data_IF_730183194091
#
_entry.id   IF_730183194091
#
_cell.length_a   1.000
_cell.length_b   1.000
_cell.length_c   1.000
_cell.angle_alpha   90.00
_cell.angle_beta   90.00
_cell.angle_gamma   90.00
#
_symmetry.space_group_name_H-M   'P 1'
#
loop_
_entity.id
_entity.type
_entity.pdbx_description
1 polymer ?
#
# COMPACT_ATOMS: atom_id res chain seq x y z
N UNK A 1 10.76 4.88 10.12
CA UNK A 1 9.77 3.67 9.28
C UNK A 1 9.43 4.03 8.33
N UNK A 2 8.81 3.45 7.29
CA UNK A 2 8.60 3.59 6.08
C UNK A 2 7.76 2.55 5.71
N UNK A 3 6.56 3.09 5.40
CA UNK A 3 5.30 2.00 5.36
C UNK A 3 5.04 1.74 3.82
N UNK A 4 5.18 0.91 3.63
CA UNK A 4 4.93 0.38 1.81
C UNK A 4 3.40 -0.09 1.93
N UNK A 5 2.51 0.30 1.30
CA UNK A 5 1.54 0.06 0.80
C UNK A 5 1.09 -0.72 -0.27
N UNK A 6 0.10 -1.64 -0.04
CA UNK A 6 -0.26 -2.45 -1.20
C UNK A 6 1.02 -3.65 -1.25
N UNK A 7 1.36 -3.86 -0.39
CA UNK A 7 2.91 -4.62 -0.58
C UNK A 7 2.25 -6.35 -0.53
N UNK A 8 1.09 -6.44 -1.28
CA UNK A 8 0.62 -8.06 -1.76
C UNK A 8 0.53 -8.13 -3.32
N UNK A 9 1.76 -8.05 -4.03
CA UNK A 9 2.22 -8.28 -5.65
C UNK A 9 3.93 -8.43 -4.94
N UNK A 10 4.46 -9.25 -6.33
CA UNK A 10 5.95 -9.24 -6.18
C UNK A 10 6.31 -8.01 -6.07
N UNK A 11 6.18 -6.85 -6.60
CA UNK A 11 6.53 -5.70 -6.74
C UNK A 11 7.00 -5.02 -5.29
N UNK A 12 5.35 -5.54 -4.47
CA UNK A 12 5.83 -4.95 -3.28
C UNK A 12 6.82 -5.81 -2.38
N UNK A 13 6.84 -6.99 -2.64
CA UNK A 13 8.00 -7.93 -1.99
C UNK A 13 9.23 -7.11 -2.63
N UNK A 14 9.37 -7.07 -3.71
CA UNK A 14 11.01 -6.91 -4.16
C UNK A 14 11.12 -5.50 -3.37
N UNK A 15 10.33 -4.64 -3.67
CA UNK A 15 10.80 -3.12 -2.87
C UNK A 15 10.73 -3.27 -1.39
N UNK A 16 9.70 -3.74 -0.67
CA UNK A 16 10.66 -5.07 0.64
C UNK A 16 11.64 -5.01 1.03
N UNK A 17 12.35 -5.93 0.07
CA UNK A 17 13.42 -6.60 0.60
C UNK A 17 14.69 -4.97 -0.13
N UNK A 18 14.08 -4.45 -0.66
CA UNK A 18 15.63 -3.62 -1.11
C UNK A 18 15.36 -2.97 0.14
N UNK A 19 14.50 -2.60 0.65
CA UNK A 19 14.41 -1.52 2.07
C UNK A 19 15.18 -2.32 3.37
N UNK A 20 14.85 -3.34 3.57
CA UNK A 20 15.66 -4.38 4.62
C UNK A 20 17.49 -4.24 4.10
N UNK A 21 17.45 -4.43 3.02
CA UNK A 21 18.79 -4.55 2.19
C UNK A 21 19.67 -3.16 2.80
N UNK A 22 18.83 -1.96 2.62
CA UNK A 22 19.24 -0.57 2.90
C UNK A 22 19.28 -0.37 4.37
N UNK A 23 19.14 -1.22 5.18
CA UNK A 23 19.13 -1.48 6.74
C UNK A 23 18.06 -0.32 7.01
N UNK A 24 16.45 -0.13 6.73
CA UNK A 24 15.42 0.46 6.93
C UNK A 24 14.62 -0.32 7.69
N UNK A 25 14.02 0.25 8.36
CA UNK A 25 12.66 -0.22 9.14
C UNK A 25 11.34 0.02 8.26
N UNK A 26 10.82 -0.97 7.78
CA UNK A 26 9.82 -1.18 7.04
C UNK A 26 8.18 -1.47 7.35
N UNK A 27 6.99 -1.26 7.56
CA UNK A 27 5.59 -1.75 7.42
C UNK A 27 5.09 -1.65 6.53
N UNK A 28 4.35 -2.99 6.55
CA UNK A 28 3.74 -3.21 4.95
C UNK A 28 2.26 -3.22 5.07
N UNK A 29 1.20 -2.93 4.17
CA UNK A 29 -0.09 -2.96 4.31
C UNK A 29 -0.55 -3.79 3.23
N UNK A 30 -1.55 -4.63 3.20
CA UNK A 30 -1.82 -5.16 2.33
C UNK A 30 -3.70 -6.01 2.32
N UNK A 31 -4.59 -5.99 1.31
CA UNK A 31 -5.27 -6.56 1.44
C UNK A 31 -5.83 -7.59 1.83
N UNK A 32 -5.24 -8.90 1.57
CA UNK A 32 -4.64 -10.38 1.49
C UNK A 32 -3.64 -10.24 2.64
N UNK A 33 -3.97 -11.64 2.72
CA UNK A 33 -2.63 -13.06 3.37
C UNK A 33 -1.84 -13.34 2.54
N UNK A 34 -1.80 -13.29 1.24
CA UNK A 34 -1.33 -13.96 0.49
C UNK A 34 0.28 -13.70 0.97
N UNK A 35 0.58 -12.50 1.00
CA UNK A 35 2.56 -12.57 1.43
C UNK A 35 2.45 -12.27 2.99
N UNK A 36 1.33 -12.40 3.45
CA UNK A 36 1.78 -12.31 5.12
C UNK A 36 2.52 -13.19 5.93
N UNK A 37 2.81 -14.65 5.83
CA UNK A 37 4.00 -14.85 6.03
C UNK A 37 5.15 -15.22 5.45
N UNK A 38 5.39 -14.73 4.58
CA UNK A 38 6.88 -14.24 4.00
C UNK A 38 7.02 -13.07 4.90
N UNK A 39 6.51 -11.85 4.89
CA UNK A 39 6.68 -10.87 5.29
C UNK A 39 6.96 -11.01 7.40
N UNK A 40 5.97 -11.87 7.42
CA UNK A 40 6.45 -12.61 8.94
C UNK A 40 7.77 -13.19 8.92
N UNK A 41 8.22 -14.05 8.37
CA UNK A 41 9.55 -14.76 8.51
C UNK A 41 10.34 -13.32 8.64
N UNK A 42 10.25 -12.78 7.72
CA UNK A 42 11.39 -11.59 7.72
C UNK A 42 11.70 -10.48 9.22
N UNK A 43 10.55 -10.91 9.93
CA UNK A 43 10.00 -9.68 10.30
C UNK A 43 9.43 -8.42 10.53
N UNK A 44 9.09 -8.80 9.56
CA UNK A 44 8.40 -7.19 9.41
C UNK A 44 6.75 -7.19 9.31
N UNK A 45 6.02 -5.77 10.15
CA UNK A 45 4.96 -6.09 10.72
C UNK A 45 4.36 -5.26 9.35
N UNK A 46 3.44 -6.83 9.42
CA UNK A 46 1.77 -6.60 8.28
C UNK A 46 0.61 -5.88 8.66
N UNK A 47 0.06 -5.10 8.06
CA UNK A 47 -1.00 -4.56 8.15
C UNK A 47 -2.12 -4.68 7.33
N UNK A 48 -3.32 -5.66 7.71
CA UNK A 48 -4.17 -5.55 6.98
C UNK A 48 -4.90 -4.16 6.76
N UNK A 49 -5.22 -3.77 5.53
CA UNK A 49 -5.35 -2.03 5.11
C UNK A 49 -6.51 -1.90 4.03
N UNK A 50 -7.84 -1.83 4.21
CA UNK A 50 -8.48 -1.84 3.00
C UNK A 50 -8.48 -0.11 2.87
N UNK A 51 -7.99 0.35 1.85
CA UNK A 51 -7.98 1.95 1.15
C UNK A 51 -8.58 2.76 1.10
N UNK A 52 -10.13 2.01 0.74
CA UNK A 52 -11.03 2.27 0.86
C UNK A 52 -11.84 2.67 1.96
N UNK A 53 -11.21 2.20 2.91
CA UNK A 53 -11.98 2.06 4.15
C UNK A 53 -11.11 3.20 5.47
N UNK A 54 -11.64 4.72 5.74
CA UNK A 54 -11.01 5.78 6.31
C UNK A 54 -10.70 4.76 7.68
N UNK A 55 -11.49 4.37 8.54
CA UNK A 55 -11.09 3.66 9.58
C UNK A 55 -9.84 2.71 10.10
N UNK A 56 -9.20 1.98 8.69
CA UNK A 56 -8.03 1.19 8.67
C UNK A 56 -6.91 1.80 9.20
N UNK A 57 -6.51 3.42 8.47
CA UNK A 57 -5.90 4.22 8.51
C UNK A 57 -5.40 4.57 10.01
N UNK A 58 -6.46 4.16 11.08
CA UNK A 58 -6.03 4.12 12.29
C UNK A 58 -4.96 3.22 13.06
N UNK A 59 -5.03 1.93 11.92
CA UNK A 59 -4.28 0.78 12.43
C UNK A 59 -2.99 1.25 11.94
N UNK A 60 -2.29 2.08 11.51
CA UNK A 60 -1.16 2.48 11.08
C UNK A 60 -0.13 3.67 11.92
N UNK A 61 1.02 3.31 11.97
CA UNK A 61 2.20 4.71 13.08
C UNK A 61 1.27 6.11 12.92
N UNK A 62 1.25 6.88 13.85
CA UNK A 62 0.98 8.08 13.61
C UNK A 62 2.40 9.36 13.64
N UNK A 63 3.20 8.21 14.42
CA UNK A 63 4.91 8.90 14.85
C UNK A 63 6.05 8.70 13.75
N UNK A 64 7.02 8.80 13.60
CA UNK A 64 8.30 8.18 13.63
C UNK A 64 8.09 7.66 11.86
N UNK A 65 6.98 7.61 10.99
CA UNK A 65 7.31 7.41 9.59
C UNK A 65 7.68 8.59 9.05
N UNK A 66 8.70 7.93 8.06
CA UNK A 66 9.78 8.43 7.39
C UNK A 66 9.56 8.99 5.89
N UNK A 67 8.26 7.70 5.60
CA UNK A 67 7.72 7.86 4.21
C UNK A 67 6.76 7.19 3.94
N UNK A 68 6.01 6.83 3.05
CA UNK A 68 4.96 6.14 2.40
C UNK A 68 5.29 5.57 1.18
N UNK A 69 5.70 4.40 0.46
CA UNK A 69 5.59 4.15 -0.54
C UNK A 69 4.17 3.70 -0.95
N UNK A 70 3.48 4.22 -1.93
CA UNK A 70 2.46 3.47 -2.93
C UNK A 70 2.33 3.33 -3.83
N UNK A 71 2.18 1.24 -3.76
CA UNK A 71 2.46 0.54 -4.66
C UNK A 71 1.11 -0.53 -5.30
N UNK A 72 0.15 0.59 -4.47
CA UNK A 72 -1.53 -0.08 -4.84
C UNK A 72 -2.07 0.44 -5.61
N UNK A 73 -1.99 -0.56 -6.74
CA UNK A 73 -3.21 0.04 -8.04
C UNK A 73 -4.38 -1.01 -7.21
N UNK A 74 -5.56 -1.12 -7.53
CA UNK A 74 -6.49 -1.73 -7.33
C UNK A 74 -7.06 -2.84 -8.45
N UNK A 75 -6.65 -2.46 -9.32
CA UNK A 75 -6.57 -3.36 -10.65
C UNK A 75 -6.30 -4.63 -9.85
N UNK A 76 -6.93 -5.95 -10.73
CA UNK A 76 -6.02 -7.02 -10.15
C UNK A 76 -4.43 -7.41 -10.90
N UNK A 77 -3.84 -7.97 -10.25
CA UNK A 77 -2.60 -7.96 -10.73
C UNK A 77 -2.20 -8.63 -12.45
N UNK A 78 -3.28 -9.50 -12.45
CA UNK A 78 -3.48 -10.06 -13.58
C UNK A 78 -4.47 -9.83 -14.85
N UNK A 79 -5.01 -8.20 -14.35
CA UNK A 79 -6.40 -8.18 -14.87
C UNK A 79 -6.03 -7.45 -16.27
N UNK A 80 -6.13 -7.15 -17.38
CA UNK A 80 -6.11 -6.86 -18.38
C UNK A 80 -7.81 -5.98 -18.59
N UNK A 81 -8.24 -4.95 -17.84
CA UNK A 81 -8.78 -4.08 -17.94
C UNK A 81 -9.31 -3.45 -18.88
N UNK A 82 -9.83 -3.63 -20.06
CA UNK A 82 -10.80 -3.03 -21.12
C UNK A 82 -11.33 -2.08 -20.66
N UNK A 83 -10.83 -0.31 -20.79
CA UNK A 83 -11.77 0.58 -20.75
C UNK A 83 -13.08 0.32 -21.33
N UNK A 84 -13.48 -0.10 -22.56
CA UNK A 84 -14.16 0.19 -23.42
C UNK A 84 -15.51 -1.22 -23.10
N UNK A 85 -14.71 -2.25 -22.31
CA UNK A 85 -15.26 -3.17 -22.65
C UNK A 85 -15.86 -3.54 -21.17
N UNK A 86 -15.13 -3.66 -20.26
CA UNK A 86 -15.02 -3.88 -18.60
C UNK A 86 -16.15 -3.32 -18.43
N UNK A 87 -16.96 -3.77 -17.96
CA UNK A 87 -17.89 -3.04 -16.97
C UNK A 87 -17.68 -2.21 -15.61
N UNK A 88 -16.73 -3.30 -14.96
CA UNK A 88 -16.23 -3.00 -13.29
C UNK A 88 -14.95 -1.92 -13.60
N UNK A 89 -14.61 -1.02 -15.11
CA UNK A 89 -13.53 -0.04 -14.86
C UNK A 89 -13.76 0.85 -14.32
N UNK A 90 -14.52 1.61 -14.19
CA UNK A 90 -14.79 2.66 -13.54
C UNK A 90 -15.40 2.71 -12.40
N UNK A 91 -15.22 1.26 -11.51
CA UNK A 91 -15.30 1.08 -10.20
C UNK A 91 -13.72 0.89 -9.89
N UNK A 92 -13.02 0.56 -10.26
CA UNK A 92 -11.05 0.02 -10.34
C UNK A 92 -11.02 1.82 -10.10
N UNK A 93 -11.57 2.47 -11.19
CA UNK A 93 -10.75 4.11 -11.19
C UNK A 93 -11.43 4.93 -9.76
N UNK A 94 -12.42 4.70 -9.71
CA UNK A 94 -13.23 5.28 -8.83
C UNK A 94 -12.53 4.62 -7.40
N UNK A 95 -12.34 3.62 -6.56
CA UNK A 95 -11.86 3.01 -5.64
C UNK A 95 -9.96 3.18 -5.73
N UNK A 96 -9.29 3.36 -7.01
CA UNK A 96 -7.81 3.68 -6.80
C UNK A 96 -7.91 5.86 -6.69
N UNK A 97 -8.93 6.04 -6.94
CA UNK A 97 -8.68 7.40 -6.75
C UNK A 97 -9.09 8.00 -5.01
N UNK A 98 -10.29 7.16 -4.67
CA UNK A 98 -10.72 7.21 -3.04
C UNK A 98 -9.22 6.48 -2.31
N UNK A 99 -8.74 5.77 -2.76
CA UNK A 99 -8.03 4.90 -1.73
C UNK A 99 -6.70 5.96 -1.90
N UNK A 100 -6.05 6.71 -3.20
CA UNK A 100 -4.93 7.38 -2.97
C UNK A 100 -5.74 8.71 -1.87
N UNK A 101 -6.93 9.43 -1.88
CA UNK A 101 -6.85 10.31 -1.24
C UNK A 101 -6.82 9.88 0.31
N UNK A 102 -7.07 8.58 0.36
CA UNK A 102 -7.13 8.62 1.89
C UNK A 102 -5.87 8.40 2.52
N UNK A 103 -4.94 8.07 1.41
CA UNK A 103 -3.35 7.96 1.93
C UNK A 103 -2.94 9.23 1.89
N UNK A 104 -3.06 9.84 1.20
CA UNK A 104 -2.48 11.86 1.50
C UNK A 104 -3.01 12.18 2.24
N UNK A 105 -4.72 12.02 2.81
CA UNK A 105 -4.58 12.58 4.09
C UNK A 105 -4.38 11.93 5.36
N UNK A 106 -4.12 10.51 5.21
CA UNK A 106 -3.06 10.17 6.69
C UNK A 106 -1.96 10.82 6.61
N UNK A 107 -1.41 11.01 5.40
CA UNK A 107 0.07 11.37 5.80
C UNK A 107 0.09 12.81 5.99
N UNK A 108 -0.96 13.68 5.10
CA UNK A 108 -1.26 15.86 5.63
C UNK A 108 -1.46 15.17 7.12
N UNK A 109 -2.38 14.69 7.72
CA UNK A 109 -2.56 14.90 9.56
C UNK A 109 -1.27 14.20 9.94
N UNK A 110 -0.25 13.64 9.50
CA UNK A 110 0.64 13.08 10.68
C UNK A 110 1.93 13.57 10.01
N UNK A 111 1.65 14.92 9.66
CA UNK A 111 3.16 15.63 8.64
C UNK A 111 4.06 14.48 7.85
N UNK A 112 3.41 13.54 7.55
CA UNK A 112 4.78 13.05 6.29
C UNK A 112 4.32 13.55 5.14
N UNK A 113 6.12 14.01 4.36
CA UNK A 113 5.87 14.68 3.71
C UNK A 113 6.19 13.85 2.37
N UNK A 114 7.37 12.64 2.83
CA UNK A 114 7.63 12.16 1.87
C UNK A 114 6.36 10.93 1.01
N UNK A 115 5.76 11.16 0.14
CA UNK A 115 5.15 9.73 -0.67
C UNK A 115 5.32 10.16 -1.53
N UNK A 116 5.82 8.13 -2.34
CA UNK A 116 6.03 8.02 -3.45
C UNK A 116 5.28 6.90 -4.16
N UNK A 117 4.89 7.09 -5.02
CA UNK A 117 3.79 6.33 -5.69
C UNK A 117 4.10 5.69 -7.22
N UNK A 118 3.79 4.73 -7.22
CA UNK A 118 4.34 4.22 -8.73
C UNK A 118 3.39 3.91 -9.37
N UNK A 119 2.84 5.18 -10.32
CA UNK A 119 1.72 5.39 -11.06
C UNK A 119 1.83 3.94 -12.44
#
# INVERSE_FOLDING_TARGET
VYIVIGASSFIGVYTVDEFIKQGCEVTVTGRNNKFREHYDRLGVPYINLDLTEKKDFDKLPKEGVDGVILLAGLLPANAQVDLNTDENAADYFEINTIGTINVLEYCRKNGIKRVISNC
#
